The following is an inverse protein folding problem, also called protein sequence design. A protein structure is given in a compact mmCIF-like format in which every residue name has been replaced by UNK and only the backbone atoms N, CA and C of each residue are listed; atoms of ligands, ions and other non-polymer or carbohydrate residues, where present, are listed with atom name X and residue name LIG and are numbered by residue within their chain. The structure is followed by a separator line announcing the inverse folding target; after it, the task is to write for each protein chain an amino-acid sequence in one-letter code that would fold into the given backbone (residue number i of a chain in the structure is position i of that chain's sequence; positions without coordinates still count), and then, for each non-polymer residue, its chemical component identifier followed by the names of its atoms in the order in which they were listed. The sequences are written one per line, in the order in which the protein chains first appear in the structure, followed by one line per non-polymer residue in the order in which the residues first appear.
data_IF_625454010299
#
_entry.id   IF_625454010299
#
_cell.length_a   1.000
_cell.length_b   1.000
_cell.length_c   1.000
_cell.angle_alpha   90.00
_cell.angle_beta   90.00
_cell.angle_gamma   90.00
#
_symmetry.space_group_name_H-M   'P 1'
#
loop_
_entity.id
_entity.type
_entity.pdbx_description
1 polymer ?
#
# COMPACT_ATOMS: atom_id res chain seq x y z
N UNK A 1 43.38 10.81 -15.50
CA UNK A 1 42.22 9.44 -16.13
C UNK A 1 41.60 8.40 -14.81
N UNK A 2 42.77 7.79 -14.27
CA UNK A 2 42.12 6.74 -13.45
C UNK A 2 41.62 7.08 -12.20
N UNK A 3 41.73 7.75 -11.86
CA UNK A 3 40.81 8.85 -10.53
C UNK A 3 39.23 9.13 -11.22
N UNK A 4 38.80 9.96 -11.97
CA UNK A 4 37.48 9.63 -12.59
C UNK A 4 36.61 8.65 -12.96
N UNK A 5 37.42 7.42 -13.35
CA UNK A 5 36.47 6.42 -13.56
C UNK A 5 36.32 5.44 -12.42
N UNK A 6 36.67 5.67 -11.28
CA UNK A 6 36.68 4.85 -9.67
C UNK A 6 35.05 6.10 -9.57
N UNK A 7 35.36 7.51 -10.08
CA UNK A 7 34.48 7.94 -9.12
C UNK A 7 32.86 7.91 -10.16
N UNK A 8 32.94 7.60 -11.41
CA UNK A 8 31.59 7.03 -12.08
C UNK A 8 31.49 5.71 -11.87
N UNK A 9 32.39 4.81 -11.42
CA UNK A 9 31.91 3.64 -10.79
C UNK A 9 31.41 3.53 -9.51
N UNK A 10 31.72 4.15 -8.61
CA UNK A 10 31.26 4.60 -7.18
C UNK A 10 29.81 5.45 -7.82
N UNK A 11 29.64 5.91 -8.67
CA UNK A 11 28.20 6.60 -8.85
C UNK A 11 27.16 6.21 -8.91
N UNK A 12 27.64 5.13 -10.67
CA UNK A 12 26.75 3.63 -11.36
C UNK A 12 26.16 2.61 -10.11
N UNK A 13 26.89 2.77 -8.90
CA UNK A 13 26.60 1.56 -7.99
C UNK A 13 25.52 2.27 -6.90
N UNK A 14 25.71 3.36 -6.69
CA UNK A 14 24.93 4.37 -5.93
C UNK A 14 23.68 4.10 -6.37
N UNK A 15 23.10 4.45 -7.52
CA UNK A 15 21.98 4.15 -9.12
C UNK A 15 20.91 2.96 -8.43
N UNK A 16 21.37 1.86 -7.63
CA UNK A 16 20.97 0.64 -7.86
C UNK A 16 20.20 -0.06 -6.61
N UNK A 17 20.01 0.99 -5.89
CA UNK A 17 18.75 0.77 -4.76
C UNK A 17 17.09 1.73 -5.65
N UNK A 18 17.36 0.93 -6.85
CA UNK A 18 15.63 1.11 -7.15
C UNK A 18 14.86 0.05 -6.91
N UNK A 19 14.52 0.03 -5.27
CA UNK A 19 13.71 -1.30 -5.19
C UNK A 19 12.87 -2.32 -6.17
N UNK A 20 13.35 -2.81 -7.31
CA UNK A 20 12.23 -3.53 -7.71
C UNK A 20 11.71 -4.72 -6.65
N UNK A 21 11.05 -3.60 -5.40
CA UNK A 21 10.07 -4.90 -4.61
C UNK A 21 9.33 -5.92 -5.53
N UNK A 22 8.39 -5.51 -6.64
CA UNK A 22 7.08 -6.64 -7.07
C UNK A 22 8.03 -7.02 -8.34
N UNK A 23 7.82 -8.14 -8.36
CA UNK A 23 8.19 -9.10 -9.85
C UNK A 23 6.64 -9.61 -10.82
N UNK A 24 7.38 -9.95 -11.93
CA UNK A 24 6.76 -10.92 -12.73
C UNK A 24 5.72 -12.31 -11.75
N UNK A 25 6.65 -12.56 -10.45
CA UNK A 25 6.19 -13.23 -9.70
C UNK A 25 5.18 -13.06 -8.64
N UNK A 26 5.01 -11.91 -8.75
CA UNK A 26 4.05 -11.67 -7.46
C UNK A 26 2.57 -11.32 -8.86
N UNK A 27 2.73 -11.58 -9.89
CA UNK A 27 1.43 -11.33 -10.58
C UNK A 27 0.25 -12.59 -9.85
N UNK A 28 0.27 -13.63 -9.29
CA UNK A 28 -0.32 -14.32 -8.30
C UNK A 28 -1.11 -13.41 -7.62
N UNK A 29 -0.33 -12.52 -6.93
CA UNK A 29 -0.78 -11.76 -5.74
C UNK A 29 -1.62 -10.85 -6.27
N UNK A 30 -1.18 -10.16 -7.32
CA UNK A 30 -2.31 -8.61 -7.78
C UNK A 30 -3.34 -9.43 -8.21
N UNK A 31 -3.49 -11.08 -8.90
CA UNK A 31 -4.58 -11.39 -9.32
C UNK A 31 -5.29 -11.53 -7.96
N UNK A 32 -4.91 -12.09 -6.80
CA UNK A 32 -5.62 -12.75 -5.49
C UNK A 32 -6.10 -11.12 -5.30
N UNK A 33 -5.60 -9.96 -5.33
CA UNK A 33 -6.09 -8.89 -4.76
C UNK A 33 -7.50 -8.27 -5.51
N UNK A 34 -6.62 -8.61 -6.98
CA UNK A 34 -8.35 -7.80 -7.91
C UNK A 34 -9.31 -8.51 -7.87
N UNK A 35 -9.08 -10.21 -7.91
CA UNK A 35 -10.33 -11.01 -7.35
C UNK A 35 -11.37 -11.25 -6.74
N UNK A 36 -9.98 -10.64 -5.54
CA UNK A 36 -11.14 -10.66 -4.18
C UNK A 36 -10.50 -11.92 -2.85
N UNK A 37 -9.78 -12.68 -3.86
CA UNK A 37 -9.61 -14.08 -3.61
C UNK A 37 -8.81 -14.14 -1.96
N UNK A 38 -9.15 -13.97 -1.11
CA UNK A 38 -8.78 -14.27 0.45
C UNK A 38 -7.55 -15.26 0.59
N UNK A 39 -8.18 -16.30 0.73
CA UNK A 39 -7.87 -17.79 0.09
C UNK A 39 -6.47 -17.93 -0.43
N UNK A 40 -6.45 -17.60 -1.83
CA UNK A 40 -5.34 -17.32 -2.42
C UNK A 40 -3.89 -16.26 -1.96
N UNK A 41 -4.18 -14.88 -1.28
CA UNK A 41 -3.72 -13.84 -1.03
C UNK A 41 -2.99 -14.84 0.32
N UNK A 42 -3.88 -15.63 1.55
CA UNK A 42 -3.17 -16.24 2.60
C UNK A 42 -2.06 -17.08 2.05
N UNK A 43 -2.74 -18.20 1.15
CA UNK A 43 -1.83 -19.06 0.60
C UNK A 43 -0.29 -18.70 0.32
N UNK A 44 -0.18 -17.55 -0.40
CA UNK A 44 0.59 -16.75 -1.30
C UNK A 44 1.94 -16.25 0.23
N UNK A 45 1.14 -15.66 1.45
CA UNK A 45 1.63 -15.59 2.04
C UNK A 45 2.70 -16.28 3.01
N UNK A 46 1.41 -17.62 3.38
CA UNK A 46 2.33 -18.72 3.78
C UNK A 46 3.14 -20.06 3.26
N UNK A 47 3.22 -19.39 1.70
CA UNK A 47 4.17 -20.06 1.16
C UNK A 47 5.99 -20.01 1.33
N UNK A 48 5.63 -18.37 1.70
CA UNK A 48 7.45 -18.25 2.21
C UNK A 48 7.56 -18.62 3.61
N UNK A 49 8.70 -19.35 3.50
CA UNK A 49 9.42 -19.78 4.68
C UNK A 49 10.07 -18.60 5.33
N UNK A 50 9.35 -17.90 6.41
CA UNK A 50 10.19 -16.39 6.50
C UNK A 50 11.25 -16.77 7.46
N UNK A 51 11.80 -18.06 7.90
CA UNK A 51 12.80 -18.29 8.60
C UNK A 51 13.96 -18.61 7.50
N UNK A 52 14.49 -18.78 6.50
CA UNK A 52 14.84 -19.15 5.13
C UNK A 52 14.64 -17.84 4.35
N UNK A 53 13.37 -17.08 4.53
CA UNK A 53 13.46 -16.20 3.20
C UNK A 53 14.65 -14.94 3.55
N UNK A 54 15.51 -14.61 2.01
CA UNK A 54 16.48 -13.33 1.95
C UNK A 54 15.52 -11.82 2.61
N UNK A 55 16.20 -11.19 2.68
CA UNK A 55 16.03 -9.78 2.38
C UNK A 55 14.67 -9.08 2.15
N UNK A 56 14.95 -9.41 0.37
CA UNK A 56 14.07 -9.24 -0.71
C UNK A 56 12.61 -9.43 -0.30
N UNK A 57 13.00 -11.45 -0.16
CA UNK A 57 11.51 -12.24 0.08
C UNK A 57 10.46 -11.46 1.45
N UNK A 58 11.27 -11.03 2.47
CA UNK A 58 10.96 -10.77 3.84
C UNK A 58 9.91 -9.14 3.76
N UNK A 59 10.63 -8.32 2.77
CA UNK A 59 10.18 -7.11 2.13
C UNK A 59 8.86 -7.07 1.56
N UNK A 60 9.20 -7.91 0.55
CA UNK A 60 7.41 -8.55 -0.58
C UNK A 60 6.47 -9.40 0.28
N UNK A 61 6.90 -10.18 1.53
CA UNK A 61 5.89 -10.95 2.10
C UNK A 61 5.40 -9.46 3.58
N UNK A 62 6.24 -8.50 3.96
CA UNK A 62 5.90 -7.74 4.47
C UNK A 62 4.67 -7.22 3.72
N UNK A 63 4.75 -6.40 2.56
CA UNK A 63 3.94 -5.71 1.69
C UNK A 63 2.79 -6.39 1.63
N UNK A 64 2.92 -8.02 1.55
CA UNK A 64 1.27 -9.25 1.53
C UNK A 64 0.41 -8.71 2.78
N UNK A 65 1.65 -9.25 3.87
CA UNK A 65 0.68 -8.78 5.07
C UNK A 65 0.19 -7.94 5.29
N UNK A 66 0.43 -6.67 4.77
CA UNK A 66 -0.42 -5.52 5.12
C UNK A 66 -1.37 -5.13 4.56
N UNK A 67 -1.13 -5.47 3.63
CA UNK A 67 -2.73 -5.75 2.51
C UNK A 67 -3.77 -6.68 2.72
N UNK A 68 -3.39 -7.73 3.28
CA UNK A 68 -4.18 -8.97 3.80
C UNK A 68 -4.86 -8.96 5.36
N UNK A 69 -3.81 -7.91 6.29
CA UNK A 69 -4.15 -7.71 7.05
C UNK A 69 -5.40 -6.22 6.98
N UNK A 70 -5.50 -5.27 6.34
CA UNK A 70 -6.21 -4.52 5.76
C UNK A 70 -7.35 -4.54 5.01
N UNK A 71 -7.92 -6.03 4.28
CA UNK A 71 -8.37 -6.30 3.86
C UNK A 71 -9.63 -7.35 5.09
N UNK A 72 -8.89 -8.00 5.84
CA UNK A 72 -9.24 -8.79 7.29
C UNK A 72 -10.05 -8.17 8.16
N UNK A 73 -9.45 -6.60 8.24
CA UNK A 73 -10.08 -5.61 8.54
C UNK A 73 -11.59 -5.84 8.53
N UNK A 74 -12.18 -6.01 7.40
CA UNK A 74 -13.45 -5.31 7.00
C UNK A 74 -14.60 -6.44 6.88
N UNK A 75 -13.84 -7.86 7.00
CA UNK A 75 -14.62 -9.17 6.66
C UNK A 75 -14.46 -10.18 7.72
N UNK A 76 -13.33 -10.33 8.63
CA UNK A 76 -13.01 -11.21 9.88
C UNK A 76 -12.03 -10.47 10.65
N UNK A 77 -12.63 -9.94 11.84
CA UNK A 77 -11.52 -9.58 12.70
C UNK A 77 -10.77 -10.15 13.66
N UNK A 78 -11.62 -11.29 13.63
CA UNK A 78 -10.43 -12.87 14.27
C UNK A 78 -9.55 -12.76 13.77
N UNK A 79 -9.25 -13.25 12.59
CA UNK A 79 -8.17 -13.48 11.49
C UNK A 79 -7.79 -12.13 11.37
N UNK A 80 -8.10 -10.94 10.72
CA UNK A 80 -7.73 -9.65 10.95
C UNK A 80 -6.52 -9.16 12.76
N UNK A 81 -6.83 -9.98 13.41
CA UNK A 81 -6.36 -9.76 14.37
C UNK A 81 -5.06 -10.37 14.77
N UNK A 82 -5.10 -11.73 14.33
CA UNK A 82 -3.77 -12.97 14.23
C UNK A 82 -3.38 -12.52 13.19
N UNK A 83 -3.25 -12.13 11.84
CA UNK A 83 -2.46 -11.25 10.90
C UNK A 83 -2.16 -9.86 11.61
N UNK A 84 -2.52 -9.24 12.34
CA UNK A 84 -1.94 -8.30 12.57
C UNK A 84 -0.86 -8.57 13.49
N UNK A 85 -1.12 -9.21 14.43
CA UNK A 85 0.05 -9.94 15.24
C UNK A 85 1.24 -10.35 14.45
N UNK A 86 1.14 -11.08 13.82
CA UNK A 86 1.85 -11.88 12.98
C UNK A 86 2.86 -10.63 11.99
N UNK A 87 2.20 -9.70 11.47
CA UNK A 87 2.53 -9.08 10.59
C UNK A 87 3.47 -8.02 11.65
N UNK A 88 3.30 -7.45 12.41
CA UNK A 88 3.64 -6.64 13.57
C UNK A 88 5.03 -7.28 14.16
N UNK A 89 5.31 -8.69 14.32
CA UNK A 89 6.41 -9.05 14.47
C UNK A 89 7.73 -9.41 13.47
N UNK A 90 6.96 -9.61 11.97
CA UNK A 90 7.94 -9.56 11.43
C UNK A 90 8.57 -8.36 10.85
N UNK A 91 7.39 -7.39 11.01
CA UNK A 91 7.85 -5.82 10.84
C UNK A 91 8.83 -5.50 11.74
N UNK A 92 8.98 -5.92 13.22
CA UNK A 92 10.30 -5.91 14.23
C UNK A 92 11.53 -6.36 14.06
N UNK A 93 11.07 -7.84 13.57
CA UNK A 93 12.35 -8.40 12.92
C UNK A 93 13.16 -7.70 12.24
N UNK A 94 12.31 -7.15 10.85
CA UNK A 94 12.80 -6.15 10.08
C UNK A 94 13.44 -4.86 10.10
N UNK A 95 13.39 -4.24 11.38
CA UNK A 95 14.25 -3.00 11.76
C UNK A 95 15.41 -3.13 11.31
N UNK A 96 15.43 -1.29 10.75
CA UNK A 96 16.63 -1.25 10.14
C UNK A 96 16.98 -2.05 8.88
N UNK A 97 16.44 -3.00 8.37
CA UNK A 97 17.05 -3.52 7.79
C UNK A 97 16.03 -3.17 6.40
N UNK A 98 14.64 -2.41 6.12
CA UNK A 98 13.47 -1.78 5.60
C UNK A 98 14.13 -0.89 4.79
N UNK A 99 13.40 -0.46 3.40
CA UNK A 99 14.11 0.71 2.66
C UNK A 99 13.48 2.16 3.35
N UNK A 100 14.30 3.25 3.62
CA UNK A 100 13.78 4.05 4.17
C UNK A 100 12.12 4.71 4.37
N UNK A 101 11.71 4.73 5.08
CA UNK A 101 9.83 4.92 5.38
C UNK A 101 9.53 4.01 5.28
N UNK A 102 9.96 2.70 5.03
CA UNK A 102 8.83 1.68 5.03
C UNK A 102 8.58 1.18 6.40
N UNK A 103 9.53 1.09 7.52
CA UNK A 103 9.42 0.55 9.03
C UNK A 103 8.31 1.42 9.37
N UNK A 104 8.57 2.88 9.70
CA UNK A 104 7.62 3.74 9.86
C UNK A 104 6.23 3.98 9.30
N UNK A 105 6.35 3.61 8.08
CA UNK A 105 4.67 3.27 7.42
C UNK A 105 3.85 2.17 8.06
N UNK A 106 5.00 0.36 8.47
CA UNK A 106 4.32 -0.63 8.79
C UNK A 106 4.27 -0.14 10.28
N UNK A 107 4.50 0.49 11.19
CA UNK A 107 4.14 0.65 12.55
C UNK A 107 3.15 1.74 12.48
N UNK A 108 3.07 2.55 11.83
CA UNK A 108 1.68 3.45 11.56
C UNK A 108 1.02 2.42 11.05
N UNK A 109 0.64 1.54 10.11
CA UNK A 109 -0.42 0.74 9.49
C UNK A 109 -0.62 -0.37 10.79
N UNK A 110 0.05 -0.93 11.93
CA UNK A 110 -0.01 -1.65 13.02
C UNK A 110 -0.92 -0.75 13.78
N UNK A 111 -0.27 0.11 14.28
CA UNK A 111 -1.31 0.82 15.16
C UNK A 111 -2.72 1.25 14.72
N UNK A 112 -2.49 1.69 13.24
CA UNK A 112 -4.72 1.71 12.76
C UNK A 112 -5.18 0.25 12.86
N UNK A 113 -4.39 -0.65 12.46
CA UNK A 113 -5.26 -1.85 12.80
C UNK A 113 -5.45 -2.17 14.10
N UNK A 114 -4.52 -1.95 15.19
CA UNK A 114 -5.01 -1.75 16.57
C UNK A 114 -5.88 -1.11 16.95
N UNK A 115 -6.34 -0.14 16.52
CA UNK A 115 -7.18 0.66 17.19
C UNK A 115 -8.37 0.36 16.39
N UNK A 116 -8.70 0.54 15.01
CA UNK A 116 -9.90 -0.57 14.95
C UNK A 116 -10.26 -1.86 15.56
N UNK A 117 -9.09 -2.52 15.93
CA UNK A 117 -9.91 -4.11 16.70
C UNK A 117 -10.21 -3.43 17.60
N UNK A 118 -9.88 -2.07 18.25
CA UNK A 118 -10.16 -1.62 19.67
C UNK A 118 -9.34 -2.09 20.67
N UNK A 119 -7.94 -2.44 20.19
CA UNK A 119 -7.20 -2.78 21.27
C UNK A 119 -6.17 -1.18 21.60
N UNK A 120 -6.14 -0.37 21.24
CA UNK A 120 -5.51 0.98 21.63
C UNK A 120 -5.91 2.52 20.75
N UNK A 121 -5.96 3.13 21.96
CA UNK A 121 -6.08 4.81 21.53
C UNK A 121 -5.09 5.04 20.62
N UNK A 122 -3.95 4.42 19.83
CA UNK A 122 -2.88 5.18 19.24
C UNK A 122 -2.98 6.22 18.37
N UNK A 123 -3.57 6.90 18.13
CA UNK A 123 -4.50 8.03 16.54
C UNK A 123 -3.49 8.95 16.48
N UNK A 124 -2.29 9.39 18.02
CA UNK A 124 -1.86 10.29 17.67
C UNK A 124 0.08 9.31 17.09
N UNK A 125 0.21 8.38 17.44
CA UNK A 125 1.20 7.21 16.89
C UNK A 125 0.94 7.43 15.29
N UNK A 126 -0.41 6.67 14.88
CA UNK A 126 -0.92 6.74 13.53
C UNK A 126 0.06 7.99 12.74
N UNK A 127 -0.63 8.81 13.35
CA UNK A 127 -0.18 10.16 12.42
C UNK A 127 1.40 10.55 12.71
N UNK A 128 2.23 10.52 13.96
CA UNK A 128 3.59 10.53 13.89
C UNK A 128 4.38 9.49 13.01
N UNK A 129 4.01 8.43 12.98
CA UNK A 129 4.60 7.21 12.27
C UNK A 129 4.36 7.51 10.39
N UNK A 130 3.32 8.03 10.67
CA UNK A 130 3.04 8.36 8.68
C UNK A 130 3.54 9.37 8.10
N UNK A 131 3.67 10.67 8.95
CA UNK A 131 4.66 11.42 9.04
C UNK A 131 6.36 11.35 8.62
N UNK A 132 6.50 10.90 9.67
CA UNK A 132 7.73 10.23 9.51
C UNK A 132 8.12 9.37 8.72
N UNK A 133 7.34 8.62 8.04
CA UNK A 133 7.78 7.65 6.45
C UNK A 133 7.62 8.59 5.43
N UNK A 134 6.34 9.61 5.73
CA UNK A 134 6.39 10.58 3.96
C UNK A 134 7.92 11.53 4.13
N UNK A 135 7.87 11.81 5.48
CA UNK A 135 9.54 12.68 5.80
C UNK A 135 11.06 11.46 4.87
N UNK A 136 11.17 10.30 5.42
CA UNK A 136 12.17 9.50 4.79
C UNK A 136 11.41 9.40 3.65
N UNK A 137 10.35 8.92 2.73
CA UNK A 137 10.62 8.94 1.23
C UNK A 137 9.62 9.84 1.05
N UNK A 138 9.53 10.90 1.05
CA UNK A 138 8.97 11.45 -0.02
C UNK A 138 7.97 11.70 -1.47
N UNK A 139 8.87 10.78 -2.01
CA UNK A 139 8.51 10.47 -3.58
C UNK A 139 8.67 8.81 -4.09
N UNK A 140 8.31 7.96 -2.45
CA UNK A 140 7.65 6.67 -2.43
C UNK A 140 6.32 6.69 -3.02
N UNK A 141 5.81 6.06 -3.75
CA UNK A 141 4.53 6.13 -4.37
C UNK A 141 3.28 5.55 -3.24
N UNK A 142 3.73 4.25 -2.74
CA UNK A 142 3.54 3.63 -1.39
C UNK A 142 3.27 4.72 -0.30
N UNK A 143 4.39 4.92 -0.23
CA UNK A 143 4.44 5.59 1.28
C UNK A 143 3.58 7.04 1.09
N UNK A 144 3.60 7.76 -0.22
CA UNK A 144 2.93 8.72 -0.65
C UNK A 144 1.16 8.52 -0.56
N UNK A 145 0.90 7.35 -1.13
CA UNK A 145 -0.32 6.65 -0.94
C UNK A 145 -1.21 6.36 0.26
N UNK A 146 0.04 5.76 1.13
CA UNK A 146 -0.22 5.72 2.42
C UNK A 146 -0.58 6.31 3.45
N UNK A 147 -0.38 7.60 3.37
CA UNK A 147 -0.74 9.17 4.11
C UNK A 147 -1.80 9.77 3.39
N UNK A 148 -1.91 9.37 2.40
CA UNK A 148 -3.08 9.51 1.47
C UNK A 148 -4.21 8.86 2.21
N UNK A 149 -4.22 7.91 2.18
CA UNK A 149 -4.83 6.75 3.30
C UNK A 149 -5.50 6.83 4.53
N UNK A 150 -3.92 7.24 4.95
CA UNK A 150 -4.54 7.62 7.00
C UNK A 150 -5.15 8.91 7.24
N UNK A 151 -5.29 10.06 5.98
CA UNK A 151 -5.49 11.47 6.12
C UNK A 151 -7.33 11.43 5.74
N UNK A 152 -7.49 10.40 4.78
CA UNK A 152 -8.67 9.98 4.11
C UNK A 152 -9.51 9.04 5.35
N UNK A 153 -9.46 7.99 5.63
CA UNK A 153 -9.59 7.59 6.95
C UNK A 153 -9.61 8.22 8.20
N UNK A 154 -8.93 9.00 8.60
CA UNK A 154 -9.13 9.59 10.24
C UNK A 154 -10.06 10.25 10.70
N UNK A 155 -10.46 10.35 11.72
CA UNK A 155 -12.16 10.56 11.91
C UNK A 155 -12.12 12.24 12.32
N UNK A 156 -13.15 13.10 11.87
CA UNK A 156 -13.56 14.17 11.76
C UNK A 156 -12.29 15.15 12.47
N UNK A 157 -11.69 15.82 12.41
CA UNK A 157 -11.19 16.81 13.15
C UNK A 157 -9.64 16.38 13.09
N UNK A 158 -9.48 15.50 12.53
CA UNK A 158 -7.78 14.22 12.02
C UNK A 158 -7.67 14.75 10.71
N UNK A 159 -8.72 14.16 9.82
CA UNK A 159 -8.76 13.87 8.68
C UNK A 159 -8.83 14.98 7.29
N UNK A 160 -7.99 14.99 6.25
CA UNK A 160 -8.08 15.99 5.83
C UNK A 160 -8.49 15.51 4.02
N UNK A 161 -9.67 15.67 3.74
CA UNK A 161 -9.80 14.67 2.42
C UNK A 161 -9.01 15.76 1.29
N UNK A 162 -9.15 16.83 1.35
CA UNK A 162 -8.32 17.67 0.08
C UNK A 162 -7.07 17.35 0.31
N UNK A 163 -6.17 17.25 1.40
CA UNK A 163 -5.01 16.97 1.19
C UNK A 163 -4.49 15.95 1.35
N UNK A 164 -5.65 14.79 1.49
CA UNK A 164 -5.75 13.15 0.90
C UNK A 164 -5.56 12.86 -0.40
N UNK A 165 -6.73 13.59 -1.28
CA UNK A 165 -6.95 13.64 -2.49
C UNK A 165 -4.93 13.94 -3.68
N UNK A 166 -4.72 15.37 -2.73
CA UNK A 166 -3.32 15.50 -3.23
C UNK A 166 -2.36 14.46 -3.19
N UNK A 167 -2.09 13.63 -1.49
CA UNK A 167 -1.45 12.59 -2.24
C UNK A 167 -1.88 12.27 -2.66
N UNK A 168 -3.23 11.52 -2.86
CA UNK A 168 -3.35 10.22 -4.20
C UNK A 168 -3.24 10.46 -5.50
N UNK A 169 -3.59 11.94 -5.79
CA UNK A 169 -2.86 12.44 -7.55
C UNK A 169 -1.18 12.57 -7.64
N UNK A 170 -0.71 12.73 -6.47
CA UNK A 170 0.83 12.85 -6.28
C UNK A 170 1.32 11.49 -6.38
N UNK A 171 0.72 10.47 -5.99
CA UNK A 171 1.08 9.08 -5.72
C UNK A 171 0.73 8.57 -7.10
N UNK A 172 -0.02 8.51 -7.78
CA UNK A 172 -0.54 8.20 -9.22
C UNK A 172 0.20 8.36 -9.95
N UNK A 173 0.78 9.63 -10.11
CA UNK A 173 2.04 10.45 -11.17
C UNK A 173 3.20 9.47 -10.57
N UNK A 174 3.26 9.15 -9.50
CA UNK A 174 4.78 8.42 -9.02
C UNK A 174 4.69 6.89 -9.96
N UNK A 175 3.52 6.83 -9.66
CA UNK A 175 3.16 5.17 -10.09
C UNK A 175 3.58 4.77 -11.80
N UNK A 176 3.30 5.87 -12.56
CA UNK A 176 3.45 5.68 -13.98
C UNK A 176 4.51 5.38 -14.66
N UNK A 177 5.52 4.85 -13.85
CA UNK A 177 6.70 4.03 -14.00
C UNK A 177 6.44 2.25 -14.17
N UNK A 178 7.26 1.88 -15.13
CA UNK A 178 7.05 0.17 -15.14
C UNK A 178 7.65 -1.04 -14.23
N UNK A 179 8.49 -0.13 -13.30
CA UNK A 179 8.59 -0.99 -12.07
C UNK A 179 7.52 -1.45 -11.29
N UNK A 180 6.67 -0.69 -11.26
CA UNK A 180 5.31 -0.46 -9.99
C UNK A 180 4.23 -1.51 -10.87
N UNK A 181 4.94 -2.17 -11.95
CA UNK A 181 3.43 -2.90 -12.91
C UNK A 181 2.62 -4.13 -12.07
N UNK A 182 3.46 -4.77 -11.19
CA UNK A 182 3.29 -5.89 -10.35
C UNK A 182 2.78 -5.61 -9.35
N UNK A 183 2.78 -4.59 -8.78
CA UNK A 183 2.46 -3.83 -7.42
C UNK A 183 1.07 -3.84 -7.32
N UNK A 184 0.62 -4.54 -6.52
CA UNK A 184 -0.74 -4.30 -6.02
C UNK A 184 -1.46 -3.26 -5.57
N UNK A 185 -0.36 -2.40 -4.68
CA UNK A 185 -0.84 -1.39 -3.98
C UNK A 185 -1.16 0.06 -4.74
N UNK A 186 -0.81 -0.19 -6.41
CA UNK A 186 -0.66 0.54 -7.97
C UNK A 186 -2.72 1.26 -7.21
N UNK A 187 -3.01 -0.07 -7.76
CA UNK A 187 -4.49 -0.98 -8.40
C UNK A 187 -5.70 -0.26 -6.71
N UNK A 188 -5.02 -0.46 -5.26
CA UNK A 188 -5.63 -0.22 -4.48
C UNK A 188 -5.75 0.97 -4.13
N UNK A 189 -4.79 2.48 -4.37
CA UNK A 189 -4.44 3.60 -4.06
C UNK A 189 -5.21 4.50 -5.01
N UNK A 190 -4.99 3.35 -6.10
CA UNK A 190 -6.36 4.50 -7.29
C UNK A 190 -7.54 4.23 -7.16
N UNK A 191 -7.54 3.13 -6.56
CA UNK A 191 -9.48 2.37 -5.88
C UNK A 191 -9.70 4.15 -5.12
N UNK A 192 -8.27 4.46 -3.72
CA UNK A 192 -8.57 5.14 -2.43
C UNK A 192 -8.60 6.21 -3.34
N UNK A 193 -7.74 6.80 -4.47
CA UNK A 193 -8.22 8.34 -5.29
C UNK A 193 -9.53 8.15 -5.42
N UNK A 194 -10.46 7.41 -6.29
CA UNK A 194 -11.86 7.56 -7.25
C UNK A 194 -12.55 7.74 -5.63
N UNK A 195 -12.32 6.74 -4.44
CA UNK A 195 -12.94 7.09 -3.56
C UNK A 195 -13.29 7.96 -2.86
N UNK A 196 -12.19 8.88 -2.88
CA UNK A 196 -11.92 10.34 -2.41
C UNK A 196 -12.46 11.39 -2.99
N UNK A 197 -12.35 11.19 -4.63
CA UNK A 197 -12.97 11.87 -5.63
C UNK A 197 -14.63 11.94 -5.31
N UNK A 198 -15.27 10.76 -5.25
CA UNK A 198 -16.92 10.36 -4.73
C UNK A 198 -16.91 11.29 -3.77
N UNK A 199 -16.09 10.92 -2.32
CA UNK A 199 -16.22 11.98 -1.02
C UNK A 199 -16.23 13.08 -1.29
N UNK A 200 -15.73 13.44 -1.88
CA UNK A 200 -15.46 15.24 -2.62
C UNK A 200 -16.17 15.81 -3.32
N UNK A 201 -17.39 15.12 -3.90
CA UNK A 201 -18.31 15.60 -4.75
C UNK A 201 -17.39 15.75 -6.29
N UNK A 202 -16.61 15.14 -6.49
CA UNK A 202 -16.03 15.08 -7.93
C UNK A 202 -16.86 13.81 -8.56
N UNK A 203 -17.84 13.51 -8.51
CA UNK A 203 -18.21 12.05 -9.12
C UNK A 203 -17.62 11.84 -10.97
N UNK A 204 -17.59 12.60 -11.43
CA UNK A 204 -17.04 12.26 -13.00
C UNK A 204 -15.44 11.77 -12.67
N UNK A 205 -14.63 12.67 -12.11
CA UNK A 205 -13.36 11.73 -11.84
C UNK A 205 -13.27 10.48 -11.31
N UNK A 206 -13.98 10.38 -10.11
CA UNK A 206 -13.95 9.07 -9.85
C UNK A 206 -14.75 7.95 -10.84
N UNK A 207 -15.87 8.23 -11.48
CA UNK A 207 -16.40 7.23 -12.74
C UNK A 207 -14.92 7.03 -13.51
N UNK A 208 -13.81 8.23 -13.54
CA UNK A 208 -13.37 8.48 -14.83
C UNK A 208 -11.86 7.23 -14.63
N UNK A 209 -11.35 7.71 -13.24
CA UNK A 209 -10.32 6.41 -12.85
C UNK A 209 -11.02 5.06 -12.32
N UNK A 210 -12.40 4.63 -12.05
CA UNK A 210 -13.26 3.52 -12.16
C UNK A 210 -13.06 2.65 -13.44
N UNK A 211 -13.31 3.87 -14.12
CA UNK A 211 -13.51 2.83 -15.53
C UNK A 211 -11.91 2.62 -15.99
N UNK A 212 -10.89 3.53 -16.27
CA UNK A 212 -9.34 3.37 -16.53
C UNK A 212 -8.64 1.82 -15.52
N UNK A 213 -8.69 1.58 -14.77
CA UNK A 213 -8.60 0.52 -13.45
C UNK A 213 -9.42 -0.75 -14.50
N UNK A 214 -10.80 -0.83 -14.56
CA UNK A 214 -11.40 -1.72 -15.03
C UNK A 214 -10.76 -2.01 -16.49
N UNK A 215 -10.49 -1.32 -17.23
CA UNK A 215 -9.61 -1.34 -18.92
C UNK A 215 -8.30 -1.42 -18.35
N UNK A 216 -7.41 -1.14 -17.33
CA UNK A 216 -6.31 -1.76 -17.42
C UNK A 216 -6.74 -3.32 -16.67
N UNK A 217 -7.24 -3.44 -15.50
CA UNK A 217 -7.79 -5.12 -15.01
C UNK A 217 -9.07 -5.08 -15.05
N UNK A 218 -9.55 -6.07 -16.04
CA UNK A 218 -11.19 -6.51 -16.09
C UNK A 218 -11.19 -7.39 -15.27
N UNK A 219 -10.09 -8.02 -14.50
CA UNK A 219 -10.84 -8.81 -13.63
C UNK A 219 -10.78 -8.16 -11.92
N UNK A 220 -11.01 -7.22 -12.18
CA UNK A 220 -11.13 -6.10 -10.67
C UNK A 220 -12.26 -6.23 -10.33
N UNK A 221 -12.74 -7.21 -9.54
CA UNK A 221 -14.13 -7.54 -9.27
C UNK A 221 -15.15 -6.75 -8.58
N UNK A 222 -14.35 -6.28 -6.96
CA UNK A 222 -14.64 -5.15 -6.65
C UNK A 222 -15.09 -3.81 -7.76
N UNK A 223 -14.48 -3.22 -8.27
CA UNK A 223 -14.82 -2.25 -9.00
C UNK A 223 -16.04 -2.63 -10.16
N UNK A 224 -15.47 -3.75 -10.65
CA UNK A 224 -17.01 -3.78 -12.04
C UNK A 224 -18.11 -4.24 -10.85
N UNK A 225 -18.10 -5.13 -10.05
CA UNK A 225 -19.52 -5.80 -9.58
C UNK A 225 -20.07 -4.75 -8.15
N UNK A 226 -19.76 -3.86 -7.80
CA UNK A 226 -19.72 -3.48 -6.54
C UNK A 226 -19.76 -1.76 -6.76
N UNK A 227 -18.63 -0.95 -7.04
CA UNK A 227 -18.31 -0.01 -7.14
C UNK A 227 -18.93 0.99 -7.90
N UNK A 228 -18.53 0.54 -9.31
CA UNK A 228 -19.00 1.28 -10.24
C UNK A 228 -20.71 1.05 -10.30
N UNK A 229 -21.02 0.23 -10.22
CA UNK A 229 -22.85 -0.10 -10.22
C UNK A 229 -23.26 1.15 -9.26
N UNK A 230 -22.68 0.97 -7.50
CA UNK A 230 -23.10 1.86 -6.93
C UNK A 230 -22.67 3.17 -7.38
N UNK A 231 -21.73 3.44 -7.73
CA UNK A 231 -21.23 5.34 -8.16
C UNK A 231 -22.46 5.69 -9.67
N UNK A 232 -22.55 4.52 -10.26
CA UNK A 232 -23.44 5.10 -11.21
C UNK A 232 -25.22 5.34 -10.61
N UNK A 233 -25.92 4.41 -9.38
CA UNK A 233 -26.81 4.84 -9.18
C UNK A 233 -27.03 6.01 -7.75
N UNK A 234 -25.47 6.24 -7.39
CA UNK A 234 -25.55 7.48 -6.80
C UNK A 234 -26.29 8.53 -7.21
N UNK A 235 -27.80 9.47 -6.59
CA UNK A 235 -27.90 10.30 -7.18
C UNK A 235 -27.69 11.74 -6.78
#
# INVERSE_FOLDING_TARGET
MRKIAVFLLCCMFMCMYANAQFTAADQPLMNAYLENDMPAWRAFIHATDWEQATQDERQRVLAYEYGYCAAMMETDKAEAQKATQLFHSHVQAMEGLLPKGYYEMYLSAIYAFEFKLGQSFHVFSILRYANKALELAPNDPIIVGYMGNVLFYAPKGIGDKKKALALFEKAATLFETSQWKYCWNRPAMLLAAAQCYEKTGRKNEALSIANDLLNEFPNFTYIRDIYLPALHNAK
#
